data_IF_076636362886
#
_entry.id   IF_076636362886
#
_cell.length_a   1.000
_cell.length_b   1.000
_cell.length_c   1.000
_cell.angle_alpha   90.00
_cell.angle_beta   90.00
_cell.angle_gamma   90.00
#
_symmetry.space_group_name_H-M   'P 1'
#
loop_
_entity.id
_entity.type
_entity.pdbx_description
1 polymer ?
#
# COMPACT_ATOMS: atom_id res chain seq x y z
N UNK A 1 30.45 2.16 15.97
CA UNK A 1 30.73 0.43 16.22
C UNK A 1 29.93 0.26 17.43
N UNK A 2 29.80 0.80 19.02
CA UNK A 2 29.09 0.20 19.51
C UNK A 2 27.24 1.03 19.05
N UNK A 3 27.09 1.77 18.57
CA UNK A 3 25.85 2.28 17.91
C UNK A 3 25.49 0.97 17.46
N UNK A 4 25.99 1.07 16.36
CA UNK A 4 25.43 -0.20 15.48
C UNK A 4 25.41 -1.31 16.17
N UNK A 5 25.79 -2.01 16.66
CA UNK A 5 25.83 -3.67 17.55
C UNK A 5 24.52 -3.36 18.35
N UNK A 6 23.76 -1.99 19.17
CA UNK A 6 22.48 -1.87 19.40
C UNK A 6 21.88 -2.07 18.73
N UNK A 7 21.68 -1.29 17.76
CA UNK A 7 20.79 -1.21 16.70
C UNK A 7 20.41 -2.47 16.26
N UNK A 8 21.71 -3.42 15.71
CA UNK A 8 21.85 -4.66 15.34
C UNK A 8 21.20 -5.76 16.62
N UNK A 9 21.24 -5.86 18.14
CA UNK A 9 20.87 -6.26 19.00
C UNK A 9 18.94 -6.27 19.09
N UNK A 10 18.80 -4.90 18.76
CA UNK A 10 17.21 -4.56 18.93
C UNK A 10 16.83 -4.72 17.58
N UNK A 11 17.32 -5.18 17.00
CA UNK A 11 16.81 -6.01 15.39
C UNK A 11 16.62 -7.73 15.35
N UNK A 12 17.55 -7.59 16.31
CA UNK A 12 17.62 -9.75 16.10
C UNK A 12 16.64 -10.27 17.83
N UNK A 13 16.59 -9.14 18.65
CA UNK A 13 15.24 -9.53 19.68
C UNK A 13 14.05 -9.55 19.43
N UNK A 14 13.69 -8.71 18.09
CA UNK A 14 12.42 -8.33 17.67
C UNK A 14 12.01 -9.93 16.74
N UNK A 15 12.73 -10.97 16.39
CA UNK A 15 12.39 -11.72 15.31
C UNK A 15 11.82 -12.78 15.67
N UNK A 16 11.15 -12.98 17.07
CA UNK A 16 10.51 -14.33 17.60
C UNK A 16 9.15 -14.50 17.25
N UNK A 17 8.41 -13.35 16.92
CA UNK A 17 6.96 -13.63 16.40
C UNK A 17 6.46 -12.94 15.71
N UNK A 18 6.89 -12.42 14.49
CA UNK A 18 6.59 -11.61 13.73
C UNK A 18 5.22 -12.20 12.82
N UNK A 19 4.22 -11.73 12.77
CA UNK A 19 2.71 -12.00 12.11
C UNK A 19 2.49 -10.55 11.05
N UNK A 20 1.96 -10.98 9.75
CA UNK A 20 1.94 -10.21 8.66
C UNK A 20 0.19 -9.91 8.95
N UNK A 21 -0.57 -10.56 9.36
CA UNK A 21 -2.20 -10.44 10.16
C UNK A 21 -2.33 -10.93 11.17
N UNK A 22 -2.75 -10.38 12.10
CA UNK A 22 -3.12 -10.69 13.63
C UNK A 22 -4.73 -10.31 14.01
N UNK A 23 -5.16 -10.08 12.46
CA UNK A 23 -7.15 -10.59 13.03
C UNK A 23 -7.38 -9.01 13.70
N UNK A 24 -8.30 -9.29 14.32
CA UNK A 24 -9.27 -8.58 14.59
C UNK A 24 -8.40 -7.38 15.14
N UNK A 25 -8.51 -6.17 15.55
CA UNK A 25 -7.49 -5.03 15.98
C UNK A 25 -6.51 -4.84 15.59
N UNK A 26 -6.12 -5.70 14.89
CA UNK A 26 -4.33 -5.36 13.66
C UNK A 26 -4.57 -3.99 13.59
N UNK A 27 -3.25 -3.35 13.36
CA UNK A 27 -3.08 -1.65 13.30
C UNK A 27 -2.08 -2.30 12.13
N UNK A 28 -2.01 -1.79 10.87
CA UNK A 28 -0.92 -1.67 10.12
C UNK A 28 -0.76 -0.01 9.34
N UNK A 29 0.58 0.17 9.53
CA UNK A 29 0.58 1.48 8.83
C UNK A 29 1.69 1.34 7.97
N UNK A 30 1.94 2.04 6.42
CA UNK A 30 2.43 2.05 5.21
C UNK A 30 2.58 2.77 4.97
N UNK A 31 3.88 3.31 4.17
CA UNK A 31 4.85 4.35 3.53
C UNK A 31 5.22 3.61 2.46
N UNK A 32 5.40 4.25 1.14
CA UNK A 32 6.07 3.84 0.12
C UNK A 32 6.17 4.42 -1.06
N UNK A 33 6.46 3.94 -2.11
CA UNK A 33 6.89 4.42 -3.43
C UNK A 33 5.08 3.48 -4.29
N UNK A 34 5.09 4.51 -5.29
CA UNK A 34 3.92 4.68 -5.89
C UNK A 34 4.65 4.58 -7.12
N UNK A 35 3.95 3.82 -8.80
CA UNK A 35 4.46 3.70 -9.85
C UNK A 35 3.92 3.15 -10.64
N UNK A 36 3.75 4.36 -11.23
CA UNK A 36 2.55 4.53 -12.49
C UNK A 36 3.51 4.83 -14.16
N UNK A 37 2.74 4.37 -14.89
CA UNK A 37 2.88 4.91 -16.53
C UNK A 37 3.06 6.66 -16.26
N UNK A 38 4.07 7.50 -17.03
CA UNK A 38 3.94 8.71 -16.51
C UNK A 38 4.06 9.11 -15.18
N UNK A 39 4.20 8.62 -13.87
CA UNK A 39 4.49 9.37 -12.79
C UNK A 39 4.87 8.29 -11.80
N UNK A 40 5.78 8.89 -11.03
CA UNK A 40 6.18 8.40 -9.47
C UNK A 40 6.03 9.13 -8.36
N UNK A 41 5.38 8.37 -7.56
CA UNK A 41 5.30 9.28 -6.33
C UNK A 41 5.28 8.56 -5.09
N UNK A 42 5.01 9.38 -3.72
CA UNK A 42 4.68 8.35 -2.54
C UNK A 42 3.49 7.90 -2.09
N UNK A 43 3.26 6.80 -1.51
CA UNK A 43 2.16 6.76 -0.54
C UNK A 43 2.02 6.65 1.05
N UNK A 44 1.26 6.65 1.54
CA UNK A 44 0.96 6.52 2.83
C UNK A 44 -0.07 5.61 2.99
N UNK A 45 -0.49 4.83 3.71
CA UNK A 45 -1.79 4.24 4.43
C UNK A 45 -2.10 3.22 5.39
N UNK A 46 -2.94 2.80 6.32
CA UNK A 46 -3.36 1.99 7.06
C UNK A 46 -4.25 1.64 7.03
N UNK A 47 -4.03 0.24 7.65
CA UNK A 47 -5.28 -0.94 7.30
C UNK A 47 -5.70 -0.98 8.91
N UNK A 48 -6.93 -1.46 9.16
CA UNK A 48 -7.13 -1.72 10.35
C UNK A 48 -8.40 -3.24 10.14
N UNK A 49 -7.36 -4.50 11.11
CA UNK A 49 -8.07 -5.37 11.15
C UNK A 49 -9.57 -5.89 11.80
N UNK A 50 -10.59 -5.76 10.87
CA UNK A 50 -12.22 -6.47 10.99
C UNK A 50 -12.01 -7.77 11.98
N UNK A 51 -11.47 -8.75 11.00
CA UNK A 51 -11.92 -9.90 11.98
C UNK A 51 -10.65 -10.69 11.41
N UNK A 52 -10.49 -12.26 11.17
CA UNK A 52 -9.58 -12.87 11.20
C UNK A 52 -8.97 -12.81 10.26
N UNK A 53 -9.81 -12.48 8.87
CA UNK A 53 -8.99 -12.51 7.58
C UNK A 53 -9.94 -11.20 6.88
N UNK A 54 -9.70 -10.09 7.36
CA UNK A 54 -10.34 -8.90 6.20
C UNK A 54 -10.25 -7.67 7.49
N UNK A 55 -9.71 -6.60 6.93
CA UNK A 55 -9.29 -5.19 6.99
C UNK A 55 -10.22 -4.35 6.41
N UNK A 56 -10.12 -2.94 6.40
CA UNK A 56 -10.45 -1.79 6.03
C UNK A 56 -9.26 -0.97 6.44
N UNK A 57 -8.93 -0.12 5.29
CA UNK A 57 -8.13 0.97 5.09
C UNK A 57 -8.06 2.52 4.50
N UNK A 58 -6.91 2.93 4.65
CA UNK A 58 -6.91 4.28 4.12
C UNK A 58 -5.92 4.56 3.33
N UNK A 59 -5.64 5.03 1.93
CA UNK A 59 -4.18 4.85 1.54
C UNK A 59 -4.29 6.41 0.87
N UNK A 60 -3.33 7.57 0.91
CA UNK A 60 -3.41 8.86 0.43
C UNK A 60 -1.98 8.55 -0.13
N UNK A 61 -2.01 8.95 -1.89
CA UNK A 61 -0.58 8.98 -2.33
C UNK A 61 -0.55 10.41 -3.35
N UNK A 62 0.63 10.79 -3.63
CA UNK A 62 1.22 12.35 -4.23
C UNK A 62 2.10 11.92 -4.97
N UNK A 63 1.88 11.89 -6.54
CA UNK A 63 2.98 12.26 -7.72
C UNK A 63 3.87 12.83 -7.58
N UNK A 64 5.30 12.89 -7.24
CA UNK A 64 6.22 13.29 -7.32
C UNK A 64 6.55 14.00 -8.75
N UNK A 65 7.17 13.08 -9.12
CA UNK A 65 7.94 13.11 -10.60
C UNK A 65 6.17 12.86 -11.77
N UNK A 66 6.15 13.72 -12.12
CA UNK A 66 5.20 13.57 -13.81
C UNK A 66 5.66 13.93 -14.97
N UNK A 67 4.62 13.74 -15.97
CA UNK A 67 5.16 14.33 -17.35
C UNK A 67 4.48 15.47 -17.80
N UNK A 68 5.12 16.01 -18.15
CA UNK A 68 3.81 17.18 -18.76
C UNK A 68 3.43 17.25 -19.57
N UNK A 69 2.37 17.29 -20.03
CA UNK A 69 1.23 17.30 -21.57
C UNK A 69 1.00 18.31 -22.17
N UNK A 70 1.46 18.81 -23.11
CA UNK A 70 2.01 19.83 -23.75
C UNK A 70 2.44 20.73 -23.37
N UNK A 71 3.39 20.31 -22.49
CA UNK A 71 4.42 21.97 -21.86
C UNK A 71 3.37 22.26 -20.70
N UNK A 72 2.19 21.95 -20.24
CA UNK A 72 1.28 22.20 -19.09
C UNK A 72 1.85 21.08 -17.72
N UNK A 73 1.92 21.29 -16.68
CA UNK A 73 2.21 20.99 -15.47
C UNK A 73 1.02 20.77 -14.82
N UNK A 74 0.54 19.35 -13.97
CA UNK A 74 -0.45 18.70 -13.28
C UNK A 74 -0.46 19.38 -11.95
N UNK A 75 -1.54 20.33 -12.11
CA UNK A 75 -2.04 20.98 -10.41
C UNK A 75 -1.81 19.87 -9.45
N UNK A 76 -1.97 20.66 -8.19
CA UNK A 76 -2.09 19.34 -6.63
C UNK A 76 -3.03 18.46 -6.74
N UNK A 77 -3.88 18.92 -7.07
CA UNK A 77 -5.24 17.70 -7.40
C UNK A 77 -5.29 16.37 -8.54
N UNK A 78 -4.58 17.12 -9.45
CA UNK A 78 -4.24 15.63 -10.29
C UNK A 78 -3.60 14.61 -10.06
N UNK A 79 -2.28 14.94 -9.22
CA UNK A 79 -1.06 14.62 -8.64
C UNK A 79 -1.04 13.53 -7.17
N UNK A 80 -2.69 14.28 -6.38
CA UNK A 80 -2.91 13.69 -5.14
C UNK A 80 -3.95 12.57 -6.09
N UNK A 81 -4.09 11.52 -4.82
CA UNK A 81 -5.26 10.56 -4.59
C UNK A 81 -5.58 9.75 -3.19
N UNK A 82 -6.64 9.84 -3.10
CA UNK A 82 -7.19 9.22 -1.38
C UNK A 82 -8.36 7.95 -1.50
N UNK A 83 -8.04 7.04 -1.22
CA UNK A 83 -8.53 6.24 -1.64
C UNK A 83 -9.05 5.17 0.17
N UNK A 84 -10.15 4.91 0.13
CA UNK A 84 -10.90 3.75 1.16
C UNK A 84 -10.29 2.49 0.50
N UNK A 85 -10.32 1.72 1.27
CA UNK A 85 -9.55 0.12 0.86
C UNK A 85 -10.33 -0.70 2.03
N UNK A 86 -10.39 -2.15 1.10
CA UNK A 86 -11.45 -3.53 1.90
C UNK A 86 -10.24 -4.59 1.56
N UNK A 87 -9.75 -4.91 2.52
CA UNK A 87 -8.88 -6.47 2.20
C UNK A 87 -9.13 -7.71 2.86
N UNK A 88 -9.09 -8.35 1.98
CA UNK A 88 -9.22 -9.88 2.34
C UNK A 88 -7.63 -10.24 2.51
N UNK A 89 -7.32 -10.54 3.84
CA UNK A 89 -6.20 -11.04 4.12
C UNK A 89 -6.01 -12.92 3.92
N UNK A 90 -5.41 -13.04 3.12
CA UNK A 90 -5.35 -14.62 3.12
C UNK A 90 -4.18 -15.44 3.34
N UNK A 91 -3.22 -14.74 4.17
CA UNK A 91 -2.30 -15.63 4.80
C UNK A 91 -2.93 -16.84 5.28
N UNK A 92 -3.92 -16.68 6.92
CA UNK A 92 -3.84 -17.73 7.34
C UNK A 92 -4.98 -18.48 6.35
N UNK A 93 -5.50 -18.31 5.80
CA UNK A 93 -6.68 -19.33 4.93
C UNK A 93 -5.89 -20.28 4.13
N UNK A 94 -4.39 -20.00 3.55
CA UNK A 94 -3.53 -20.24 2.22
C UNK A 94 -2.17 -21.03 3.25
N UNK A 95 -2.65 -21.15 4.67
CA UNK A 95 -1.25 -21.58 5.93
C UNK A 95 -0.31 -20.95 5.28
N UNK A 96 -0.01 -19.95 5.01
CA UNK A 96 1.50 -19.44 4.57
C UNK A 96 1.92 -18.97 6.23
N UNK A 97 3.71 -19.21 5.63
CA UNK A 97 3.98 -18.69 7.55
C UNK A 97 3.38 -17.50 7.80
N UNK A 98 3.45 -17.33 8.99
CA UNK A 98 2.59 -16.11 9.91
C UNK A 98 3.12 -14.91 9.27
N UNK A 99 4.42 -14.61 8.49
CA UNK A 99 5.01 -13.62 8.53
C UNK A 99 4.76 -12.99 6.94
N UNK A 100 4.05 -13.86 6.49
CA UNK A 100 3.72 -13.66 5.01
C UNK A 100 2.05 -13.46 4.79
N UNK A 101 1.57 -12.26 4.39
CA UNK A 101 0.11 -12.26 3.89
C UNK A 101 0.12 -11.80 2.75
N UNK A 102 -0.98 -12.04 1.81
CA UNK A 102 -1.95 -12.12 0.11
C UNK A 102 -2.71 -11.23 0.55
N UNK A 103 -3.68 -10.43 0.31
CA UNK A 103 -4.25 -9.67 0.58
C UNK A 103 -4.76 -8.86 -0.87
N UNK A 104 -5.99 -9.72 -1.83
CA UNK A 104 -6.48 -9.49 -2.55
C UNK A 104 -7.80 -8.69 -1.85
N UNK A 105 -7.95 -7.03 -2.92
CA UNK A 105 -8.91 -5.99 -2.09
C UNK A 105 -9.56 -5.11 -3.51
N UNK A 106 -10.64 -4.88 -2.76
CA UNK A 106 -11.31 -3.51 -3.34
C UNK A 106 -10.96 -2.07 -3.02
N UNK A 107 -10.72 -0.80 -3.67
CA UNK A 107 -10.98 0.11 -3.49
C UNK A 107 -11.99 1.30 -4.18
N UNK A 108 -12.16 2.20 -3.40
CA UNK A 108 -13.18 3.15 -3.70
C UNK A 108 -11.88 4.88 -3.74
N UNK A 109 -11.24 5.26 -4.39
CA UNK A 109 -10.41 6.41 -4.77
C UNK A 109 -11.36 7.59 -4.82
N UNK A 110 -10.55 8.61 -5.08
CA UNK A 110 -11.27 9.67 -5.62
C UNK A 110 -11.50 10.26 -6.77
N UNK A 111 -10.66 8.97 -8.21
CA UNK A 111 -10.75 8.91 -9.75
C UNK A 111 -11.29 7.87 -9.96
N UNK A 112 -11.24 6.56 -9.23
CA UNK A 112 -12.00 5.31 -9.81
C UNK A 112 -12.34 4.53 -8.40
N UNK A 113 -13.28 3.35 -8.84
CA UNK A 113 -13.57 2.35 -7.81
C UNK A 113 -12.23 1.25 -8.41
N UNK A 114 -11.72 0.34 -8.16
CA UNK A 114 -10.58 -0.63 -8.35
C UNK A 114 -10.98 -1.76 -7.66
N UNK A 115 -9.47 -2.34 -8.04
CA UNK A 115 -9.43 -4.13 -6.94
C UNK A 115 -7.70 -3.79 -6.68
N UNK A 116 -7.06 -4.61 -6.14
CA UNK A 116 -5.42 -4.61 -5.61
C UNK A 116 -5.48 -5.73 -5.30
N UNK A 117 -4.28 -6.32 -5.48
CA UNK A 117 -3.77 -7.58 -4.78
C UNK A 117 -2.26 -6.90 -4.05
N UNK A 118 -2.44 -7.21 -2.90
CA UNK A 118 -1.25 -7.06 -2.40
C UNK A 118 -0.33 -8.47 -1.60
N UNK A 119 0.72 -8.05 -1.23
CA UNK A 119 1.51 -9.14 -0.64
C UNK A 119 2.58 -7.97 0.34
N UNK A 120 2.94 -8.73 1.56
CA UNK A 120 3.42 -8.43 2.95
C UNK A 120 4.33 -9.14 3.59
N UNK A 121 5.57 -9.23 3.72
CA UNK A 121 6.30 -10.08 4.06
C UNK A 121 7.07 -9.11 5.83
N UNK A 122 6.78 -9.21 6.82
CA UNK A 122 6.87 -8.88 7.86
C UNK A 122 8.70 -9.37 8.97
N UNK A 123 9.24 -9.00 8.60
CA UNK A 123 10.93 -9.28 9.16
C UNK A 123 10.96 -9.46 10.88
N UNK A 124 10.20 -9.02 11.46
CA UNK A 124 10.10 -8.60 12.80
C UNK A 124 8.71 -8.10 13.19
N UNK A 125 8.45 -8.29 14.79
CA UNK A 125 6.96 -7.87 14.62
C UNK A 125 6.25 -6.73 14.33
N UNK A 126 7.22 -5.69 14.51
CA UNK A 126 7.06 -4.08 14.12
C UNK A 126 7.23 -3.96 12.74
N UNK A 127 8.20 -4.53 12.25
CA UNK A 127 8.91 -4.10 10.76
C UNK A 127 8.46 -4.91 9.62
N UNK A 128 8.17 -4.61 8.43
CA UNK A 128 8.16 -5.39 6.96
C UNK A 128 8.29 -4.77 5.70
N UNK A 129 8.65 -5.24 4.62
CA UNK A 129 7.88 -5.00 3.62
C UNK A 129 6.39 -4.96 2.75
N UNK A 130 6.08 -4.36 1.79
CA UNK A 130 4.65 -4.84 0.87
C UNK A 130 4.94 -4.75 -0.35
N UNK A 131 4.43 -5.08 -0.92
CA UNK A 131 4.03 -4.78 -3.04
C UNK A 131 2.55 -4.66 -2.81
N UNK A 132 2.53 -3.81 -3.61
CA UNK A 132 0.61 -3.79 -4.39
C UNK A 132 0.43 -3.38 -5.57
N UNK A 133 -0.27 -4.39 -6.41
CA UNK A 133 -0.61 -4.33 -7.58
C UNK A 133 -2.02 -3.53 -8.00
N UNK A 134 -2.47 -2.59 -8.18
CA UNK A 134 -3.86 -2.20 -8.43
C UNK A 134 -4.17 -2.01 -9.42
N UNK A 135 -5.56 -1.73 -10.24
CA UNK A 135 -6.56 -1.86 -11.33
C UNK A 135 -7.08 -0.75 -11.06
N UNK A 136 -7.80 -0.17 -12.17
CA UNK A 136 -8.95 0.64 -12.12
C UNK A 136 -10.24 -0.76 -12.39
N UNK A 137 -11.45 -0.83 -12.11
CA UNK A 137 -12.56 -1.06 -12.54
C UNK A 137 -13.50 -0.48 -13.67
N UNK A 138 -13.61 0.51 -12.68
CA UNK A 138 -14.81 1.46 -12.86
C UNK A 138 -13.83 2.92 -12.96
N UNK A 139 -13.62 3.68 -13.76
CA UNK A 139 -13.33 5.04 -14.09
C UNK A 139 -14.24 5.75 -13.65
N UNK A 140 -14.46 7.42 -12.95
CA UNK A 140 -15.62 7.98 -12.62
C UNK A 140 -15.86 9.10 -13.84
N UNK A 141 -14.64 9.29 -14.76
CA UNK A 141 -14.22 9.74 -16.24
C UNK A 141 -14.43 9.06 -16.97
N UNK A 142 -14.75 8.72 -17.77
CA UNK A 142 -14.53 7.64 -19.06
C UNK A 142 -13.76 8.66 -20.16
N UNK A 143 -13.49 10.46 -20.33
CA UNK A 143 -12.92 10.96 -21.00
C UNK A 143 -11.32 11.30 -20.46
N UNK A 144 -10.66 10.02 -20.27
CA UNK A 144 -9.80 10.04 -19.69
C UNK A 144 -8.08 10.31 -21.04
N UNK A 145 -8.39 11.67 -20.77
CA UNK A 145 -6.99 12.43 -21.14
C UNK A 145 -5.95 13.19 -20.63
N UNK A 146 -4.87 13.51 -21.01
CA UNK A 146 -3.96 14.35 -20.43
C UNK A 146 -3.91 13.97 -18.90
N UNK A 147 -3.79 14.43 -18.23
CA UNK A 147 -3.86 14.41 -16.71
C UNK A 147 -4.86 13.53 -15.70
N UNK A 148 -5.79 13.44 -16.13
CA UNK A 148 -6.90 12.56 -15.67
C UNK A 148 -6.39 11.30 -15.75
N UNK A 149 -5.52 10.51 -16.75
CA UNK A 149 -4.53 9.07 -16.31
C UNK A 149 -4.01 9.26 -14.69
N UNK A 150 -3.89 10.06 -14.60
CA UNK A 150 -2.84 9.74 -13.07
C UNK A 150 -3.74 9.26 -11.87
N UNK A 151 -3.47 8.22 -11.86
CA UNK A 151 -4.28 7.31 -10.16
C UNK A 151 -5.15 6.72 -11.13
N UNK A 152 -5.40 6.52 -12.13
CA UNK A 152 -6.55 5.52 -12.86
C UNK A 152 -6.21 5.01 -13.82
N UNK A 153 -5.14 4.52 -13.86
CA UNK A 153 -4.45 3.34 -14.63
C UNK A 153 -3.62 2.31 -13.43
N UNK A 154 -2.94 1.43 -14.09
CA UNK A 154 -2.16 0.13 -13.39
C UNK A 154 -1.13 1.22 -12.35
N UNK A 155 -1.03 1.30 -11.32
CA UNK A 155 -0.10 1.45 -10.33
C UNK A 155 0.49 0.52 -9.18
N UNK A 156 1.34 0.39 -9.28
CA UNK A 156 2.47 -0.44 -8.41
C UNK A 156 2.88 0.29 -7.35
N UNK A 157 3.29 -0.31 -5.76
CA UNK A 157 3.25 0.38 -5.30
C UNK A 157 4.49 -0.63 -4.43
N UNK A 158 5.32 0.03 -3.86
CA UNK A 158 6.58 -1.41 -2.88
C UNK A 158 7.11 -0.22 -1.93
N UNK A 159 6.78 -0.73 -0.69
CA UNK A 159 7.73 0.12 0.58
C UNK A 159 7.70 -0.73 2.01
N UNK A 160 7.86 -0.04 3.35
CA UNK A 160 7.69 -0.52 4.45
C UNK A 160 6.25 -0.45 5.05
N UNK A 161 5.91 -1.58 6.21
CA UNK A 161 4.94 -1.95 6.46
C UNK A 161 5.46 -1.89 8.17
N UNK A 162 4.63 -1.42 8.85
CA UNK A 162 4.64 -1.46 10.30
C UNK A 162 3.09 -1.69 11.05
N UNK A 163 3.62 -2.93 12.00
CA UNK A 163 2.61 -2.96 13.48
C UNK A 163 2.83 -2.02 14.19
N UNK A 164 1.52 -1.22 14.41
CA UNK A 164 1.01 -0.36 15.36
C UNK A 164 0.80 -1.22 16.77
#
# INVERSE_FOLDING_TARGET
MKKLIIVAAIFTASMVNAQAYKGKGDIKAQVGLNVQDHGTGINVGADFGLGENMSYGFVASYLLSVTEVAGIKPEFEDRADAKIRFNANLGNVFKLDKKMDIYPGLNLGTRNFGAHLGFRYFFTEGFGMYTEAGIPLAKYDSNVEGFEEYNNQFVFQIGASFNL
#
